data_IF_824584454048
#
_entry.id   IF_824584454048
#
_cell.length_a   1.000
_cell.length_b   1.000
_cell.length_c   1.000
_cell.angle_alpha   90.00
_cell.angle_beta   90.00
_cell.angle_gamma   90.00
#
_symmetry.space_group_name_H-M   'P 1'
#
loop_
_entity.id
_entity.type
_entity.pdbx_description
1 polymer ?
#
# COMPACT_ATOMS: atom_id res chain seq x y z
N UNK A 1 61.49 -49.26 16.88
CA UNK A 1 61.89 -48.35 15.98
C UNK A 1 61.18 -46.69 16.14
N UNK A 2 62.56 -45.86 15.93
CA UNK A 2 62.50 -44.42 16.69
C UNK A 2 62.07 -43.40 15.98
N UNK A 3 60.84 -42.57 16.26
CA UNK A 3 60.49 -41.48 15.61
C UNK A 3 60.84 -40.02 15.85
N UNK A 4 61.40 -39.76 15.30
CA UNK A 4 61.84 -38.72 15.00
C UNK A 4 61.20 -37.27 15.33
N UNK A 5 61.23 -36.60 16.08
CA UNK A 5 61.05 -34.94 16.23
C UNK A 5 61.38 -33.97 15.34
N UNK A 6 60.38 -33.40 14.29
CA UNK A 6 60.96 -32.53 13.67
C UNK A 6 60.66 -31.03 14.29
N UNK A 7 61.31 -30.32 14.89
CA UNK A 7 61.05 -29.02 15.36
C UNK A 7 61.47 -27.51 14.22
N UNK A 8 60.55 -27.00 13.88
CA UNK A 8 60.27 -26.00 12.78
C UNK A 8 60.75 -24.60 13.72
N UNK A 9 61.53 -23.98 13.82
CA UNK A 9 61.97 -22.40 14.18
C UNK A 9 61.53 -21.48 12.89
N UNK A 10 60.65 -20.78 12.80
CA UNK A 10 60.31 -19.57 12.07
C UNK A 10 60.74 -18.42 12.96
N UNK A 11 62.00 -17.74 12.75
CA UNK A 11 62.46 -16.48 12.63
C UNK A 11 61.48 -15.40 11.95
N UNK A 12 60.61 -14.76 13.23
CA UNK A 12 60.27 -13.46 12.24
C UNK A 12 61.09 -12.03 12.49
N UNK A 13 61.78 -12.00 11.22
CA UNK A 13 62.25 -10.68 11.07
C UNK A 13 61.30 -9.62 10.59
N UNK A 14 61.56 -8.69 12.11
CA UNK A 14 61.08 -7.44 12.36
C UNK A 14 61.23 -6.28 12.04
N UNK A 15 62.08 -6.29 10.51
CA UNK A 15 62.12 -5.04 10.00
C UNK A 15 61.41 -4.60 8.72
N UNK A 16 60.69 -5.46 8.27
CA UNK A 16 59.68 -5.78 7.39
C UNK A 16 58.36 -4.29 7.68
N UNK A 17 58.16 -4.28 9.15
CA UNK A 17 56.28 -4.00 9.43
C UNK A 17 56.69 -1.91 9.45
N UNK A 18 57.82 -1.71 9.76
CA UNK A 18 58.18 -0.38 9.88
C UNK A 18 57.95 0.76 8.42
N UNK A 19 58.46 0.09 7.94
CA UNK A 19 58.71 0.60 6.43
C UNK A 19 57.09 1.00 5.84
N UNK A 20 56.30 -0.28 5.88
CA UNK A 20 54.94 -0.32 4.90
C UNK A 20 54.37 0.86 5.88
N UNK A 21 54.00 0.86 7.35
CA UNK A 21 53.31 1.94 8.18
C UNK A 21 53.94 2.81 7.81
N UNK A 22 55.06 3.64 7.81
CA UNK A 22 55.17 4.98 7.47
C UNK A 22 54.85 4.97 5.59
N UNK A 23 54.41 4.25 4.89
CA UNK A 23 54.32 4.41 3.66
C UNK A 23 52.31 4.63 3.27
N UNK A 24 51.77 3.74 4.02
CA UNK A 24 50.16 4.02 4.47
C UNK A 24 50.24 5.31 4.98
N UNK A 25 50.73 5.75 5.81
CA UNK A 25 50.45 7.30 6.80
C UNK A 25 50.43 8.24 5.94
N UNK A 26 51.82 8.27 5.03
CA UNK A 26 52.15 9.26 3.91
C UNK A 26 50.96 8.92 2.70
N UNK A 27 50.48 7.93 2.53
CA UNK A 27 49.42 7.51 1.44
C UNK A 27 48.06 8.16 1.64
N UNK A 28 47.44 8.20 3.10
CA UNK A 28 46.19 9.04 4.05
C UNK A 28 46.92 10.21 3.78
N UNK A 29 47.72 10.91 4.13
CA UNK A 29 47.59 12.37 3.98
C UNK A 29 47.80 13.28 2.75
N UNK A 30 48.23 12.52 2.17
CA UNK A 30 48.08 12.95 0.78
C UNK A 30 46.43 12.87 -0.31
N UNK A 31 45.81 11.45 0.48
CA UNK A 31 44.76 11.33 0.00
C UNK A 31 43.71 12.06 0.74
N UNK A 32 43.97 12.68 2.10
CA UNK A 32 42.45 13.47 2.73
C UNK A 32 42.12 14.55 1.94
N UNK A 33 42.92 15.03 1.54
CA UNK A 33 42.29 16.56 0.56
C UNK A 33 41.57 16.22 -0.60
N UNK A 34 42.07 14.78 -1.25
CA UNK A 34 41.05 14.87 -2.43
C UNK A 34 40.03 14.14 -1.65
N UNK A 35 39.43 13.38 -0.79
CA UNK A 35 38.45 12.74 -0.37
C UNK A 35 37.56 14.12 0.17
N UNK A 36 38.56 14.63 1.26
CA UNK A 36 37.57 16.10 0.95
C UNK A 36 37.14 16.83 0.10
N UNK A 37 37.75 17.22 -0.78
CA UNK A 37 37.20 17.93 -2.34
C UNK A 37 36.30 17.22 -2.78
N UNK A 38 36.10 15.52 -2.23
CA UNK A 38 34.83 14.99 -3.79
C UNK A 38 33.72 14.99 -2.38
N UNK A 39 33.47 14.91 -1.09
CA UNK A 39 32.69 15.23 0.17
C UNK A 39 31.85 16.87 -0.62
N UNK A 40 32.91 17.86 -0.59
CA UNK A 40 32.10 18.96 -0.97
C UNK A 40 31.49 19.30 -2.20
N UNK A 41 32.14 18.54 -3.60
CA UNK A 41 31.23 18.29 -4.51
C UNK A 41 29.96 17.63 -4.32
N UNK A 42 30.07 16.44 -3.74
CA UNK A 42 28.77 15.61 -3.24
C UNK A 42 27.95 16.65 -2.69
N UNK A 43 27.99 17.35 -1.69
CA UNK A 43 26.98 18.12 -1.27
C UNK A 43 26.97 19.44 -1.51
N UNK A 44 27.46 20.08 -3.07
CA UNK A 44 27.07 21.08 -3.56
C UNK A 44 26.20 20.48 -4.57
N UNK A 45 26.23 19.42 -5.44
CA UNK A 45 25.27 18.89 -6.49
C UNK A 45 23.97 18.05 -5.62
N UNK A 46 24.02 17.47 -4.03
CA UNK A 46 22.76 17.54 -3.90
C UNK A 46 22.41 18.86 -3.17
N UNK A 47 23.01 19.75 -2.83
CA UNK A 47 21.71 21.97 -2.84
C UNK A 47 21.36 22.13 -3.75
N UNK A 48 22.01 21.45 -5.12
CA UNK A 48 21.74 22.11 -6.36
C UNK A 48 20.61 21.57 -7.33
N UNK A 49 19.61 20.07 -6.45
CA UNK A 49 18.60 19.39 -6.40
C UNK A 49 17.88 20.05 -4.97
N UNK A 50 17.37 20.50 -4.50
CA UNK A 50 16.82 20.94 -3.49
C UNK A 50 15.57 21.71 -4.52
N UNK A 51 14.90 20.70 -4.85
CA UNK A 51 13.58 20.99 -5.79
C UNK A 51 12.93 22.43 -4.74
N UNK A 52 13.08 23.78 -5.62
CA UNK A 52 12.04 24.68 -5.10
C UNK A 52 10.52 24.65 -5.77
N UNK A 53 10.19 23.96 -4.57
CA UNK A 53 9.02 24.38 -4.66
C UNK A 53 7.96 25.61 -4.30
N UNK A 54 8.01 26.51 -5.56
CA UNK A 54 6.96 27.71 -4.85
C UNK A 54 5.46 27.43 -4.44
N UNK A 55 5.52 27.29 -3.29
CA UNK A 55 4.13 27.58 -2.74
C UNK A 55 4.00 28.73 -2.51
N UNK A 56 2.59 29.55 -3.28
CA UNK A 56 1.78 30.80 -2.64
C UNK A 56 1.06 30.38 -1.15
N UNK A 57 1.21 30.86 -0.26
CA UNK A 57 0.43 30.57 1.22
C UNK A 57 -1.05 31.86 0.83
N UNK A 58 -2.27 31.12 1.06
CA UNK A 58 -2.63 31.78 0.94
C UNK A 58 -3.14 32.99 2.01
N UNK A 59 -4.04 33.73 1.37
CA UNK A 59 -4.80 35.16 2.40
C UNK A 59 -6.02 34.34 3.28
N UNK A 60 -6.26 33.75 3.27
CA UNK A 60 -7.58 32.98 3.60
C UNK A 60 -7.89 31.93 4.43
N UNK A 61 -6.76 31.96 5.56
CA UNK A 61 -6.74 30.99 7.06
C UNK A 61 -6.18 29.56 6.92
N UNK A 62 -6.43 29.12 5.48
CA UNK A 62 -6.23 28.03 4.99
C UNK A 62 -4.48 27.69 5.07
N UNK A 63 -3.86 26.71 5.70
CA UNK A 63 -2.31 26.94 5.61
C UNK A 63 -1.87 25.53 4.89
N UNK A 64 -3.04 25.05 3.56
CA UNK A 64 -3.22 24.59 2.07
C UNK A 64 -2.88 25.53 1.19
N UNK A 65 -1.38 24.67 0.35
CA UNK A 65 -1.29 25.69 -0.77
C UNK A 65 -2.30 25.51 -2.19
N UNK A 66 -2.83 26.43 -2.52
CA UNK A 66 -3.55 26.09 -3.36
C UNK A 66 -3.01 25.70 -5.09
N UNK A 67 -1.73 26.42 -5.23
CA UNK A 67 -1.22 25.77 -6.30
C UNK A 67 0.69 25.91 -5.99
N UNK A 68 0.51 24.56 -6.74
CA UNK A 68 2.39 24.41 -7.04
C UNK A 68 2.96 23.87 -8.33
N UNK A 69 3.46 24.25 -8.68
CA UNK A 69 4.51 24.49 -10.09
C UNK A 69 5.85 23.36 -10.08
N UNK A 70 5.79 22.53 -10.36
CA UNK A 70 7.44 21.92 -10.69
C UNK A 70 7.90 22.84 -11.52
N UNK A 71 9.78 22.81 -11.55
CA UNK A 71 10.41 23.35 -12.33
C UNK A 71 10.21 23.51 -13.86
N UNK A 72 9.64 22.25 -13.84
CA UNK A 72 8.87 21.52 -15.90
C UNK A 72 7.69 22.88 -16.08
N UNK A 73 7.71 23.48 -15.35
CA UNK A 73 6.56 24.28 -15.52
C UNK A 73 4.53 23.34 -15.58
N UNK A 74 5.10 22.48 -14.85
CA UNK A 74 3.79 21.44 -14.81
C UNK A 74 3.03 21.92 -13.41
N UNK A 75 1.37 23.14 -14.30
CA UNK A 75 1.07 23.48 -12.77
C UNK A 75 0.05 23.10 -12.16
N UNK A 76 0.08 22.23 -11.27
CA UNK A 76 -1.16 21.89 -10.34
C UNK A 76 -1.86 22.74 -9.21
N UNK A 77 -3.14 22.88 -9.74
CA UNK A 77 -4.18 23.45 -8.91
C UNK A 77 -4.59 22.80 -8.27
N UNK A 78 -5.27 22.91 -6.99
CA UNK A 78 -6.14 22.53 -6.27
C UNK A 78 -7.03 23.06 -5.32
N UNK A 79 -8.47 22.68 -5.84
CA UNK A 79 -9.88 23.53 -5.32
C UNK A 79 -10.13 22.84 -4.00
N UNK A 80 -10.24 23.35 -2.82
CA UNK A 80 -11.38 23.45 -1.70
C UNK A 80 -12.46 23.80 -1.57
N UNK A 81 -13.19 22.91 -0.70
CA UNK A 81 -14.72 23.21 0.24
C UNK A 81 -14.71 23.89 1.44
N UNK A 82 -15.39 24.97 1.59
CA UNK A 82 -15.52 25.90 2.70
C UNK A 82 -15.02 24.83 4.26
N UNK A 83 -15.07 23.66 4.37
CA UNK A 83 -14.44 22.50 5.20
C UNK A 83 -13.07 22.47 4.85
N UNK A 84 -12.68 22.71 3.65
CA UNK A 84 -11.15 22.42 3.48
C UNK A 84 -10.59 20.82 3.10
N UNK A 85 -12.28 20.28 2.49
CA UNK A 85 -12.17 19.09 1.69
C UNK A 85 -11.82 19.31 0.49
N UNK A 86 -10.83 18.86 -0.44
CA UNK A 86 -9.82 18.93 -1.85
C UNK A 86 -11.57 18.32 -2.55
N UNK A 87 -12.02 19.58 -3.08
CA UNK A 87 -13.06 19.67 -4.34
C UNK A 87 -12.58 18.82 -5.86
N UNK A 88 -11.54 19.25 -6.25
CA UNK A 88 -10.86 19.54 -7.49
C UNK A 88 -9.61 19.87 -7.50
N UNK A 89 -9.16 18.89 -8.34
CA UNK A 89 -7.66 18.97 -8.87
C UNK A 89 -7.51 19.25 -10.35
N UNK A 90 -6.77 20.02 -10.64
CA UNK A 90 -6.45 20.46 -12.40
C UNK A 90 -5.14 20.51 -12.43
N UNK A 91 -4.71 20.26 -13.51
CA UNK A 91 -3.11 20.35 -13.77
C UNK A 91 -3.39 20.95 -15.36
N UNK A 92 -2.67 22.50 -15.45
CA UNK A 92 -2.37 22.89 -16.48
C UNK A 92 -0.73 22.63 -17.17
N UNK A 93 0.01 22.48 -18.42
CA UNK A 93 0.68 22.55 -18.81
C UNK A 93 1.41 23.83 -19.91
N UNK A 94 2.31 24.10 -20.12
CA UNK A 94 2.58 25.09 -21.50
C UNK A 94 3.10 24.19 -22.88
N UNK A 95 3.22 24.57 -23.66
CA UNK A 95 3.66 24.08 -24.98
C UNK A 95 4.42 22.51 -25.10
N UNK A 96 4.70 22.50 -24.23
CA UNK A 96 5.86 21.89 -24.47
C UNK A 96 6.06 19.82 -23.75
N UNK A 97 5.11 19.88 -23.06
CA UNK A 97 4.88 18.31 -22.92
C UNK A 97 5.11 17.77 -21.42
N UNK A 98 4.43 17.28 -20.47
CA UNK A 98 2.50 16.68 -20.13
C UNK A 98 2.19 16.97 -19.12
N UNK A 99 0.86 17.19 -19.06
CA UNK A 99 0.16 17.29 -18.16
C UNK A 99 -1.59 17.64 -18.86
N UNK A 100 -1.82 15.97 -19.26
CA UNK A 100 -3.22 16.64 -20.87
C UNK A 100 -4.18 16.03 -19.48
N UNK A 101 -4.93 16.38 -18.90
CA UNK A 101 -6.23 16.15 -18.22
C UNK A 101 -6.10 15.24 -17.32
N UNK A 102 -5.38 14.62 -15.94
CA UNK A 102 -6.32 14.45 -14.67
C UNK A 102 -6.98 15.58 -14.11
N UNK A 103 -8.05 15.54 -14.32
CA UNK A 103 -9.24 16.16 -13.48
C UNK A 103 -9.98 15.01 -12.38
N UNK A 104 -9.82 15.51 -11.28
CA UNK A 104 -10.34 14.57 -10.41
C UNK A 104 -11.80 15.43 -9.87
N UNK A 105 -12.96 15.84 -10.04
CA UNK A 105 -13.94 15.98 -9.46
C UNK A 105 -14.49 15.12 -8.26
N UNK A 106 -13.98 15.44 -7.13
CA UNK A 106 -14.36 14.82 -5.20
C UNK A 106 -15.62 15.49 -4.89
N UNK A 107 -16.60 14.89 -4.34
CA UNK A 107 -18.10 15.07 -4.38
C UNK A 107 -18.03 14.67 -3.03
N UNK A 108 -19.22 15.47 -2.21
CA UNK A 108 -18.75 15.56 -0.71
C UNK A 108 -20.67 15.06 -0.19
N UNK A 109 -20.94 15.00 0.49
CA UNK A 109 -22.09 15.31 1.42
C UNK A 109 -21.92 15.88 2.34
N UNK A 110 -23.24 16.79 3.13
CA UNK A 110 -23.41 17.37 4.39
C UNK A 110 -22.53 16.89 5.60
N UNK A 111 -22.17 15.82 5.87
CA UNK A 111 -21.32 15.07 6.96
C UNK A 111 -19.44 15.21 6.44
N UNK A 112 -19.54 15.91 4.95
CA UNK A 112 -18.14 15.59 4.70
C UNK A 112 -17.48 14.62 4.10
N UNK A 113 -17.96 13.39 4.17
CA UNK A 113 -18.03 12.17 3.50
C UNK A 113 -17.73 12.43 1.43
N UNK A 114 -16.22 11.46 1.27
CA UNK A 114 -16.38 11.42 -0.23
C UNK A 114 -17.42 10.58 -0.83
N UNK A 115 -18.45 11.39 -1.38
CA UNK A 115 -19.61 10.28 -2.00
C UNK A 115 -18.83 9.82 -3.64
N UNK A 116 -18.45 10.76 -3.92
CA UNK A 116 -17.70 10.01 -5.57
C UNK A 116 -16.62 10.65 -5.83
N UNK A 117 -15.66 10.18 -6.56
CA UNK A 117 -14.66 11.15 -7.55
C UNK A 117 -15.23 10.32 -9.09
N UNK A 118 -14.82 11.64 -9.99
CA UNK A 118 -15.13 11.51 -11.11
C UNK A 118 -13.80 11.79 -11.80
N UNK A 119 -13.63 11.35 -13.05
CA UNK A 119 -11.99 11.68 -13.86
C UNK A 119 -13.07 12.73 -14.90
N UNK A 120 -12.51 13.30 -15.31
CA UNK A 120 -12.90 14.46 -16.64
C UNK A 120 -11.99 14.14 -17.77
N UNK A 121 -12.49 14.19 -18.45
CA UNK A 121 -11.80 13.97 -19.89
C UNK A 121 -11.92 15.02 -20.48
N UNK A 122 -13.09 16.69 -20.26
CA UNK A 122 -12.70 17.65 -21.00
C UNK A 122 -12.72 18.31 -20.05
N UNK A 123 -12.20 19.88 -19.89
CA UNK A 123 -12.73 20.98 -18.96
C UNK A 123 -13.49 22.20 -19.94
N UNK A 124 -14.26 22.89 -19.65
CA UNK A 124 -14.16 24.08 -20.28
C UNK A 124 -13.76 24.81 -20.20
N UNK A 125 -13.65 26.45 -20.90
CA UNK A 125 -12.88 27.52 -20.66
C UNK A 125 -13.34 27.62 -19.28
N UNK A 126 -14.34 27.37 -18.27
CA UNK A 126 -15.08 28.45 -16.92
C UNK A 126 -14.23 27.24 -15.97
N UNK A 127 -13.50 25.98 -16.49
CA UNK A 127 -12.83 25.09 -14.96
C UNK A 127 -13.75 24.06 -14.59
N UNK A 128 -15.69 23.86 -16.15
CA UNK A 128 -16.43 22.90 -15.76
C UNK A 128 -16.34 21.81 -16.11
N UNK A 129 -15.91 20.52 -15.89
CA UNK A 129 -16.29 19.39 -16.18
C UNK A 129 -17.27 19.51 -17.94
N UNK A 130 -16.55 19.52 -18.79
CA UNK A 130 -17.76 19.51 -20.12
C UNK A 130 -17.95 18.04 -20.59
N UNK A 131 -16.94 17.17 -20.34
CA UNK A 131 -17.52 15.54 -20.30
C UNK A 131 -16.73 14.53 -19.66
N UNK A 132 -17.34 13.95 -19.30
CA UNK A 132 -17.02 12.72 -18.40
C UNK A 132 -15.93 11.50 -19.54
N UNK A 133 -14.91 10.33 -19.07
CA UNK A 133 -14.63 9.66 -19.84
C UNK A 133 -15.86 8.46 -19.70
N UNK A 134 -15.38 8.07 -21.40
CA UNK A 134 -16.59 6.42 -21.86
C UNK A 134 -15.56 5.44 -20.91
N UNK A 135 -14.65 5.92 -19.97
CA UNK A 135 -14.22 4.83 -18.69
C UNK A 135 -13.11 4.00 -19.64
N UNK A 136 -12.99 3.94 -21.24
CA UNK A 136 -11.71 3.31 -21.71
C UNK A 136 -10.11 3.47 -21.61
N UNK A 137 -9.76 4.24 -20.99
CA UNK A 137 -8.61 5.10 -21.00
C UNK A 137 -7.48 4.36 -19.53
N UNK A 138 -6.64 3.35 -20.44
CA UNK A 138 -5.94 2.81 -19.97
C UNK A 138 -5.87 1.95 -18.63
N UNK A 139 -5.26 0.69 -19.30
CA UNK A 139 -5.33 -0.68 -18.94
C UNK A 139 -4.05 -0.41 -17.47
N UNK A 140 -4.42 -0.52 -16.15
CA UNK A 140 -4.01 -0.60 -15.02
C UNK A 140 -4.47 -0.09 -13.91
N UNK A 141 -5.82 -0.34 -13.49
CA UNK A 141 -6.00 0.01 -12.42
C UNK A 141 -5.83 1.70 -11.37
N UNK A 142 -5.77 2.82 -11.91
CA UNK A 142 -5.68 3.87 -12.04
C UNK A 142 -7.17 4.84 -12.07
N UNK A 143 -7.68 5.75 -11.38
CA UNK A 143 -8.68 6.88 -12.10
C UNK A 143 -9.61 6.38 -12.65
N UNK A 144 -10.52 5.06 -12.17
CA UNK A 144 -11.84 5.04 -12.68
C UNK A 144 -12.69 5.86 -12.36
N UNK A 145 -13.93 6.63 -12.29
CA UNK A 145 -14.58 7.08 -11.51
C UNK A 145 -15.71 6.49 -10.89
N UNK A 146 -15.52 6.75 -9.35
CA UNK A 146 -16.54 5.59 -8.29
C UNK A 146 -17.34 6.50 -7.62
N UNK A 147 -18.40 5.65 -7.21
CA UNK A 147 -19.47 5.91 -5.89
C UNK A 147 -18.96 5.18 -4.83
N UNK A 148 -19.39 6.31 -3.69
CA UNK A 148 -19.19 5.60 -2.34
C UNK A 148 -20.52 5.94 -1.41
N UNK A 149 -20.89 5.18 -0.73
CA UNK A 149 -21.86 4.85 0.28
C UNK A 149 -21.52 4.98 1.74
N UNK A 150 -22.08 5.43 2.58
CA UNK A 150 -21.98 5.67 4.18
C UNK A 150 -22.80 5.23 4.62
N UNK A 151 -22.63 4.53 6.17
CA UNK A 151 -23.58 4.30 7.03
C UNK A 151 -23.99 5.06 7.67
N UNK A 152 -24.85 5.20 8.77
CA UNK A 152 -25.05 6.60 9.78
C UNK A 152 -24.09 6.94 10.58
N UNK A 153 -23.00 5.63 11.11
CA UNK A 153 -22.12 6.50 11.73
C UNK A 153 -20.54 6.50 10.74
N UNK A 154 -20.80 6.93 9.54
CA UNK A 154 -19.51 6.90 8.45
C UNK A 154 -18.60 6.17 8.06
N UNK A 155 -19.30 5.18 8.24
CA UNK A 155 -18.13 4.00 7.66
C UNK A 155 -18.96 3.72 6.26
N UNK A 156 -17.77 3.32 5.49
CA UNK A 156 -18.44 3.17 3.92
C UNK A 156 -18.53 1.75 3.71
N UNK A 157 -20.18 1.68 3.34
CA UNK A 157 -20.69 0.23 3.44
C UNK A 157 -20.58 0.26 2.09
N UNK A 158 -20.42 0.61 0.57
CA UNK A 158 -20.43 0.72 -0.82
C UNK A 158 -19.20 1.24 -1.57
N UNK A 159 -18.56 0.81 -2.26
CA UNK A 159 -17.94 0.98 -3.63
C UNK A 159 -18.13 0.50 -4.81
N UNK A 160 -18.67 1.69 -6.13
CA UNK A 160 -18.70 1.39 -6.86
C UNK A 160 -18.09 1.70 -8.43
N UNK A 161 -17.66 1.37 -8.96
CA UNK A 161 -16.81 1.66 -10.56
C UNK A 161 -17.81 2.04 -11.67
N UNK A 162 -17.79 3.51 -11.44
CA UNK A 162 -18.43 4.13 -12.66
C UNK A 162 -17.78 3.81 -13.68
N UNK A 163 -18.70 3.47 -14.70
CA UNK A 163 -18.38 3.46 -16.31
C UNK A 163 -18.11 4.54 -17.26
N UNK A 164 -19.54 4.72 -16.97
CA UNK A 164 -19.94 6.06 -17.72
C UNK A 164 -21.04 6.92 -16.48
N UNK A 165 -20.15 8.42 -17.08
CA UNK A 165 -21.03 9.35 -16.39
C UNK A 165 -21.67 10.24 -17.13
N UNK A 166 -23.04 10.59 -16.09
CA UNK A 166 -23.80 11.34 -17.42
C UNK A 166 -23.42 13.02 -16.83
N UNK A 167 -24.17 13.83 -18.10
CA UNK A 167 -23.41 15.24 -17.95
C UNK A 167 -23.97 16.03 -16.36
N UNK A 168 -24.29 15.11 -15.65
CA UNK A 168 -25.00 16.20 -14.46
C UNK A 168 -23.90 15.67 -13.12
N UNK A 169 -23.49 14.62 -13.42
CA UNK A 169 -21.63 14.00 -12.76
C UNK A 169 -22.78 12.81 -11.99
N UNK A 170 -23.81 12.60 -12.24
CA UNK A 170 -24.19 11.25 -11.46
C UNK A 170 -23.54 9.90 -12.32
N UNK A 171 -23.60 8.70 -11.99
CA UNK A 171 -23.03 7.44 -12.71
C UNK A 171 -24.38 7.06 -13.58
N UNK A 172 -24.34 6.88 -14.46
CA UNK A 172 -25.04 6.68 -15.90
C UNK A 172 -25.01 4.98 -15.74
N UNK A 173 -23.94 4.52 -15.82
CA UNK A 173 -23.58 2.94 -16.14
C UNK A 173 -22.16 2.48 -15.27
N UNK A 174 -22.58 1.48 -14.09
CA UNK A 174 -21.43 1.01 -13.75
C UNK A 174 -20.94 -0.33 -14.11
N UNK A 175 -19.50 -0.18 -14.13
CA UNK A 175 -18.79 -1.13 -14.66
C UNK A 175 -19.37 -2.57 -14.73
N UNK A 176 -18.34 -3.54 -14.78
CA UNK A 176 -18.81 -5.30 -14.73
C UNK A 176 -17.79 -5.78 -13.55
N UNK A 177 -16.99 -4.45 -13.09
CA UNK A 177 -15.90 -5.43 -11.95
C UNK A 177 -15.63 -4.64 -11.06
N UNK A 178 -14.73 -4.78 -9.91
CA UNK A 178 -14.39 -3.90 -9.09
C UNK A 178 -14.92 -3.39 -7.82
N UNK A 179 -16.43 -4.01 -7.81
CA UNK A 179 -17.44 -3.29 -6.86
C UNK A 179 -17.09 -4.31 -5.63
N UNK A 180 -17.75 -3.05 -4.80
CA UNK A 180 -17.34 -3.84 -3.19
C UNK A 180 -18.45 -3.24 -2.06
N UNK A 181 -18.57 -4.36 -1.36
CA UNK A 181 -19.96 -3.90 0.23
C UNK A 181 -18.57 -4.28 0.98
N UNK A 182 -19.33 -3.72 2.01
CA UNK A 182 -18.27 -3.70 3.52
C UNK A 182 -18.95 -3.95 4.37
N UNK A 183 -19.07 -4.39 5.33
CA UNK A 183 -19.72 -4.80 6.49
C UNK A 183 -18.57 -4.33 7.96
N UNK A 184 -19.67 -4.00 8.95
CA UNK A 184 -18.93 -3.08 10.02
C UNK A 184 -19.39 -3.62 11.56
N UNK A 185 -18.55 -3.90 12.99
CA UNK A 185 -19.22 -4.17 13.67
C UNK A 185 -19.81 -2.83 14.76
N UNK A 186 -20.32 -2.93 15.87
CA UNK A 186 -20.98 -1.73 16.49
C UNK A 186 -19.67 -0.82 16.91
N UNK A 187 -18.60 -1.30 16.76
CA UNK A 187 -17.36 -0.36 17.22
C UNK A 187 -16.76 0.51 15.53
N UNK A 188 -16.79 -0.31 14.47
CA UNK A 188 -16.50 0.25 13.12
C UNK A 188 -15.67 -0.18 12.60
N UNK A 189 -15.21 -1.15 13.63
CA UNK A 189 -14.44 -2.22 13.20
C UNK A 189 -14.61 -3.55 11.69
N UNK A 190 -14.01 -3.13 10.19
CA UNK A 190 -14.12 -3.21 9.11
C UNK A 190 -14.46 -5.24 9.18
N UNK A 191 -15.94 -5.96 9.51
CA UNK A 191 -16.20 -7.31 9.00
C UNK A 191 -16.09 -7.90 8.36
N UNK A 192 -16.03 -7.82 7.15
CA UNK A 192 -15.82 -8.04 5.76
C UNK A 192 -16.24 -7.23 4.50
N UNK A 193 -14.97 -7.44 3.49
CA UNK A 193 -15.19 -6.78 2.45
C UNK A 193 -15.75 -7.85 1.27
N UNK A 194 -16.84 -7.44 0.42
CA UNK A 194 -17.71 -8.40 -0.22
C UNK A 194 -17.35 -8.37 -1.68
N UNK A 195 -16.50 -8.94 -2.29
CA UNK A 195 -16.89 -8.60 -3.89
C UNK A 195 -17.43 -8.74 -4.57
N UNK A 196 -18.50 -8.02 -5.46
CA UNK A 196 -19.89 -7.84 -5.84
C UNK A 196 -19.60 -7.95 -7.46
N UNK A 197 -19.94 -8.78 -7.79
CA UNK A 197 -19.98 -9.51 -8.98
C UNK A 197 -20.64 -8.98 -9.99
N UNK A 198 -21.83 -8.75 -9.29
CA UNK A 198 -22.99 -7.94 -10.26
C UNK A 198 -23.99 -6.99 -9.57
N UNK A 199 -24.51 -5.80 -10.32
CA UNK A 199 -25.07 -4.74 -9.35
C UNK A 199 -26.53 -4.98 -10.34
N UNK A 200 -27.28 -4.62 -9.10
CA UNK A 200 -28.89 -4.20 -9.64
C UNK A 200 -28.98 -2.65 -10.41
N UNK A 201 -30.17 -2.54 -10.98
CA UNK A 201 -30.38 -0.77 -11.63
C UNK A 201 -29.93 0.11 -10.66
N UNK A 202 -30.20 0.07 -9.24
CA UNK A 202 -30.11 0.75 -8.34
C UNK A 202 -28.51 0.87 -7.71
N UNK A 203 -27.40 0.34 -8.57
CA UNK A 203 -26.32 0.09 -7.87
C UNK A 203 -25.85 -1.19 -6.60
N UNK A 204 -27.02 -1.29 -5.80
CA UNK A 204 -26.89 -2.37 -5.20
C UNK A 204 -26.25 -3.76 -5.65
N UNK A 205 -25.62 -4.66 -4.72
CA UNK A 205 -25.23 -5.88 -5.21
C UNK A 205 -26.04 -7.01 -5.32
N UNK A 206 -26.24 -7.29 -6.24
CA UNK A 206 -27.36 -8.67 -6.51
C UNK A 206 -26.66 -9.93 -6.31
N UNK A 207 -24.92 -10.22 -6.42
CA UNK A 207 -24.44 -11.14 -5.99
C UNK A 207 -23.02 -11.23 -5.66
N UNK A 208 -22.63 -11.85 -4.69
CA UNK A 208 -20.88 -12.18 -4.41
C UNK A 208 -20.69 -12.84 -5.17
N UNK A 209 -18.89 -12.96 -5.47
CA UNK A 209 -18.43 -14.06 -6.00
C UNK A 209 -17.00 -13.67 -5.61
N UNK A 210 -16.28 -14.13 -7.02
CA UNK A 210 -14.79 -14.03 -7.49
C UNK A 210 -14.75 -13.71 -8.58
N UNK A 211 -14.26 -13.13 -9.62
CA UNK A 211 -13.89 -12.71 -10.99
C UNK A 211 -13.40 -14.48 -11.35
N UNK A 212 -13.99 -15.62 -11.58
CA UNK A 212 -13.35 -16.35 -11.81
C UNK A 212 -12.61 -17.07 -13.54
N UNK A 213 -12.36 -15.60 -14.13
CA UNK A 213 -11.71 -15.46 -15.02
C UNK A 213 -10.03 -15.04 -14.99
N UNK A 214 -9.87 -14.17 -13.78
CA UNK A 214 -8.14 -13.83 -13.96
C UNK A 214 -7.41 -14.04 -12.62
N UNK A 215 -6.04 -14.76 -13.02
CA UNK A 215 -5.52 -14.88 -12.46
C UNK A 215 -5.03 -13.56 -10.73
N UNK A 216 -5.61 -12.76 -11.50
CA UNK A 216 -5.83 -11.37 -10.23
C UNK A 216 -6.43 -11.36 -9.06
N UNK A 217 -5.50 -10.75 -8.22
CA UNK A 217 -5.57 -10.92 -6.62
C UNK A 217 -6.85 -10.12 -6.27
N UNK A 218 -6.92 -9.31 -6.97
CA UNK A 218 -7.63 -7.69 -6.66
C UNK A 218 -9.40 -8.00 -6.29
N UNK A 219 -9.76 -9.54 -6.78
CA UNK A 219 -11.50 -9.52 -6.81
C UNK A 219 -11.73 -10.31 -5.76
N UNK A 220 -11.64 -10.76 -5.08
CA UNK A 220 -11.79 -11.53 -3.89
C UNK A 220 -11.88 -10.81 -2.30
N UNK A 221 -13.49 -11.70 -1.89
CA UNK A 221 -14.05 -11.34 -0.64
C UNK A 221 -13.20 -11.30 0.75
N UNK A 222 -13.00 -10.70 1.54
CA UNK A 222 -12.19 -10.19 2.32
C UNK A 222 -12.87 -10.33 3.61
N UNK A 223 -12.73 -11.52 5.11
CA UNK A 223 -13.28 -11.32 6.43
C UNK A 223 -12.60 -10.82 7.34
N UNK A 224 -12.44 -10.35 8.35
CA UNK A 224 -11.72 -9.92 9.57
C UNK A 224 -12.61 -10.17 10.90
N UNK A 225 -11.15 -10.42 11.74
CA UNK A 225 -12.39 -10.74 13.10
C UNK A 225 -10.99 -9.92 13.89
N UNK A 226 -11.87 -9.58 15.24
CA UNK A 226 -10.98 -8.74 16.18
C UNK A 226 -10.87 -9.25 17.43
N UNK A 227 -9.98 -9.08 18.57
CA UNK A 227 -10.29 -9.06 19.62
C UNK A 227 -11.07 -7.87 20.57
N UNK A 228 -11.45 -8.20 21.52
CA UNK A 228 -12.16 -7.13 22.63
C UNK A 228 -11.20 -5.88 22.46
N UNK A 229 -10.30 -5.49 22.34
CA UNK A 229 -9.27 -4.33 22.25
C UNK A 229 -9.55 -3.82 20.90
N UNK A 230 -10.29 -4.67 19.80
CA UNK A 230 -10.19 -4.21 18.23
C UNK A 230 -8.66 -4.10 17.58
N UNK A 231 -8.00 -5.14 18.02
CA UNK A 231 -6.60 -5.85 17.22
C UNK A 231 -7.01 -6.63 16.09
N UNK A 232 -7.08 -6.53 15.01
CA UNK A 232 -6.96 -7.86 13.88
C UNK A 232 -7.05 -8.79 14.33
N UNK A 233 -6.80 -10.07 14.78
CA UNK A 233 -6.65 -11.48 15.09
C UNK A 233 -6.76 -12.43 14.51
N UNK A 234 -7.48 -12.14 12.98
CA UNK A 234 -7.61 -12.55 11.76
C UNK A 234 -8.17 -11.81 10.51
N UNK A 235 -7.35 -12.21 9.57
CA UNK A 235 -8.02 -12.04 8.13
C UNK A 235 -8.06 -13.40 7.26
N UNK A 236 -9.28 -13.42 6.70
CA UNK A 236 -9.55 -14.35 5.50
C UNK A 236 -9.84 -14.77 4.34
N UNK A 237 -9.34 -14.95 3.17
CA UNK A 237 -9.88 -14.25 1.61
C UNK A 237 -10.35 -15.43 1.50
N UNK A 238 -11.90 -15.36 1.17
CA UNK A 238 -13.06 -16.20 0.35
C UNK A 238 -12.71 -16.25 -0.88
N UNK A 239 -12.94 -17.72 -1.32
CA UNK A 239 -13.09 -18.16 -2.98
C UNK A 239 -14.61 -18.19 -3.28
N UNK A 240 -15.47 -18.40 -2.51
CA UNK A 240 -16.35 -18.38 -2.53
C UNK A 240 -17.49 -17.95 -2.02
N UNK A 241 -18.35 -16.85 -1.94
CA UNK A 241 -19.51 -16.31 -1.76
C UNK A 241 -20.65 -16.50 -1.87
N UNK A 242 -22.00 -16.90 -0.47
CA UNK A 242 -23.17 -17.28 -0.69
C UNK A 242 -23.56 -15.97 -1.25
N UNK A 243 -24.95 -15.89 -1.57
CA UNK A 243 -25.78 -14.66 -1.95
C UNK A 243 -26.13 -14.00 -0.83
N UNK A 244 -26.16 -14.46 0.35
CA UNK A 244 -25.68 -13.87 2.01
C UNK A 244 -24.66 -12.98 2.04
N UNK A 245 -23.65 -12.92 1.77
CA UNK A 245 -22.40 -12.66 2.01
C UNK A 245 -21.76 -13.23 2.40
N UNK A 246 -21.95 -14.86 2.66
CA UNK A 246 -21.19 -15.88 3.96
C UNK A 246 -20.09 -16.44 3.14
N UNK A 247 -18.78 -16.77 3.78
CA UNK A 247 -18.11 -17.58 3.01
C UNK A 247 -18.40 -18.72 2.92
N UNK A 248 -18.64 -19.75 1.68
CA UNK A 248 -18.69 -20.91 1.34
C UNK A 248 -17.27 -21.74 1.62
N UNK A 249 -16.34 -20.90 1.04
CA UNK A 249 -15.14 -21.69 0.91
C UNK A 249 -13.70 -20.99 0.84
N UNK A 250 -12.72 -21.34 1.56
CA UNK A 250 -11.85 -20.32 1.98
C UNK A 250 -10.62 -20.45 0.78
N UNK A 251 -9.83 -19.69 0.40
CA UNK A 251 -8.46 -20.09 -0.69
C UNK A 251 -7.66 -20.70 -0.23
N UNK A 252 -7.15 -21.77 -0.73
CA UNK A 252 -5.76 -22.46 0.04
C UNK A 252 -5.08 -21.82 -0.95
N UNK A 253 -3.72 -21.56 0.39
CA UNK A 253 -2.55 -20.57 -0.30
C UNK A 253 -1.83 -21.57 -0.57
N UNK A 254 -1.87 -22.35 -2.14
CA UNK A 254 -0.95 -23.05 -2.29
C UNK A 254 0.27 -22.62 -2.91
N UNK A 255 1.40 -22.16 -2.51
CA UNK A 255 2.64 -21.68 -3.00
C UNK A 255 2.44 -20.29 -2.27
N UNK A 256 3.22 -19.87 -1.56
CA UNK A 256 3.67 -17.92 -1.67
C UNK A 256 4.91 -17.96 -2.96
N UNK A 257 4.25 -18.02 -4.16
CA UNK A 257 5.18 -16.77 -5.28
C UNK A 257 3.96 -15.72 -4.61
N UNK A 258 5.02 -14.94 -4.63
CA UNK A 258 4.47 -13.28 -4.56
C UNK A 258 3.15 -12.75 -5.05
N UNK A 259 2.94 -13.88 -6.44
CA UNK A 259 1.33 -13.33 -6.75
C UNK A 259 0.62 -14.45 -6.41
N UNK A 260 0.42 -15.41 -5.32
CA UNK A 260 -0.53 -16.07 -5.42
C UNK A 260 -1.21 -14.99 -4.45
N UNK A 261 -2.98 -14.88 -4.90
CA UNK A 261 -3.67 -14.45 -4.14
C UNK A 261 -4.57 -15.07 -3.07
N UNK A 262 -4.88 -14.10 -2.19
CA UNK A 262 -5.69 -14.48 -0.88
C UNK A 262 -4.63 -14.53 -0.17
N UNK A 263 -5.01 -13.17 1.29
CA UNK A 263 -3.96 -13.70 2.59
C UNK A 263 -4.84 -14.26 3.41
N UNK A 264 -4.41 -15.31 4.35
CA UNK A 264 -4.93 -16.30 5.24
C UNK A 264 -4.08 -15.85 6.47
N UNK A 265 -4.37 -14.84 7.42
CA UNK A 265 -3.22 -14.39 8.72
C UNK A 265 -4.15 -14.63 9.72
N UNK A 266 -2.73 -15.07 10.81
CA UNK A 266 -3.50 -14.97 12.19
C UNK A 266 -2.22 -14.18 12.97
N UNK A 267 -2.83 -13.23 13.67
CA UNK A 267 -2.02 -12.05 14.46
C UNK A 267 -2.54 -12.55 16.02
N UNK A 268 -1.69 -12.57 16.39
CA UNK A 268 -1.19 -12.29 17.93
C UNK A 268 -0.87 -11.03 18.85
N UNK A 269 -1.36 -10.44 19.90
CA UNK A 269 -0.92 -9.37 20.46
C UNK A 269 -0.45 -9.80 21.57
N UNK A 270 0.85 -9.00 21.99
CA UNK A 270 0.70 -8.61 23.58
C UNK A 270 -0.25 -7.83 24.53
N UNK A 271 -0.11 -7.62 25.38
CA UNK A 271 -0.93 -7.11 26.31
C UNK A 271 -1.23 -5.21 26.34
N UNK A 272 0.15 -4.86 25.72
CA UNK A 272 0.05 -3.42 24.91
C UNK A 272 -0.28 -3.28 23.73
N UNK A 273 -1.46 -4.05 23.28
CA UNK A 273 -1.60 -4.50 21.59
C UNK A 273 -0.45 -4.14 20.66
N UNK A 274 0.45 -4.60 21.18
CA UNK A 274 1.85 -5.08 20.21
C UNK A 274 1.48 -6.08 19.25
N UNK A 275 1.93 -6.11 18.03
CA UNK A 275 1.86 -7.22 17.05
C UNK A 275 3.17 -8.64 17.34
N UNK A 276 2.77 -9.51 18.11
CA UNK A 276 3.92 -10.09 18.49
C UNK A 276 4.25 -11.41 17.44
N UNK A 277 3.33 -11.63 16.74
CA UNK A 277 3.25 -12.62 15.20
C UNK A 277 2.16 -12.38 14.59
N UNK A 278 2.42 -12.65 13.01
CA UNK A 278 1.86 -12.89 11.84
C UNK A 278 2.09 -14.23 11.57
N UNK A 279 1.00 -14.96 11.01
CA UNK A 279 1.12 -16.55 11.37
C UNK A 279 -0.09 -16.70 9.83
N UNK A 280 1.06 -17.11 8.17
CA UNK A 280 0.09 -17.41 7.17
C UNK A 280 0.16 -18.58 6.72
N UNK A 281 -1.41 -18.48 6.71
CA UNK A 281 -2.01 -20.52 6.57
C UNK A 281 -1.71 -20.41 5.00
N UNK A 282 -1.25 -22.01 5.00
CA UNK A 282 -1.20 -22.56 4.15
C UNK A 282 -2.22 -23.51 3.32
N UNK A 283 -3.07 -23.87 4.48
CA UNK A 283 -4.83 -24.72 4.12
C UNK A 283 -5.18 -24.11 5.40
N UNK A 284 -6.77 -23.99 4.70
CA UNK A 284 -7.70 -23.32 5.89
C UNK A 284 -8.57 -24.82 5.50
N UNK A 285 -9.66 -24.72 6.56
CA UNK A 285 -10.90 -25.90 6.66
C UNK A 285 -11.93 -24.75 6.28
N UNK A 286 -13.15 -25.87 6.43
CA UNK A 286 -14.16 -24.71 5.63
C UNK A 286 -15.15 -24.02 6.81
N UNK A 287 -14.44 -24.43 7.90
CA UNK A 287 -15.26 -23.26 8.79
C UNK A 287 -14.07 -22.43 8.80
N UNK A 288 -12.79 -22.07 8.52
CA UNK A 288 -12.07 -20.71 8.31
C UNK A 288 -10.68 -20.86 9.04
N UNK A 289 -10.75 -22.02 10.11
CA UNK A 289 -9.52 -22.80 10.70
C UNK A 289 -8.22 -22.96 10.16
N UNK A 290 -7.02 -22.05 10.60
CA UNK A 290 -5.95 -22.67 9.91
C UNK A 290 -5.81 -24.19 10.15
N UNK A 291 -5.30 -24.71 8.97
CA UNK A 291 -4.90 -26.52 9.20
C UNK A 291 -3.32 -26.41 9.16
N UNK A 292 -2.92 -25.83 8.80
CA UNK A 292 -1.69 -25.75 8.28
C UNK A 292 -0.62 -24.36 8.23
N UNK A 293 0.24 -23.88 8.29
CA UNK A 293 0.81 -22.24 8.21
C UNK A 293 2.48 -22.83 7.44
N UNK A 294 2.02 -21.80 5.85
CA UNK A 294 3.66 -21.71 5.17
C UNK A 294 4.61 -20.34 5.12
N UNK A 295 4.39 -19.93 6.26
CA UNK A 295 5.04 -18.61 7.02
C UNK A 295 4.89 -17.96 7.83
N UNK A 296 5.59 -17.42 9.32
CA UNK A 296 5.40 -16.42 9.83
C UNK A 296 6.49 -16.08 10.17
N UNK A 297 6.09 -14.61 10.57
CA UNK A 297 6.64 -13.14 11.44
C UNK A 297 6.83 -13.61 12.93
N UNK A 298 7.93 -13.52 13.40
CA UNK A 298 7.71 -12.85 15.16
C UNK A 298 8.04 -11.68 15.38
N UNK A 299 7.20 -10.67 15.85
CA UNK A 299 8.03 -9.65 16.72
C UNK A 299 8.58 -9.62 18.11
N UNK A 300 9.84 -9.15 18.29
CA UNK A 300 10.13 -8.53 19.55
C UNK A 300 10.13 -7.24 19.99
N UNK A 301 9.69 -6.77 20.99
CA UNK A 301 9.68 -5.18 20.89
C UNK A 301 10.73 -5.26 22.02
N UNK A 302 11.41 -4.10 22.41
CA UNK A 302 12.38 -3.59 23.44
C UNK A 302 11.53 -2.62 24.02
N UNK A 303 12.28 -2.25 25.24
CA UNK A 303 11.52 -1.27 26.04
C UNK A 303 11.03 0.38 24.89
N UNK A 304 11.86 0.41 24.36
CA UNK A 304 11.57 1.19 23.47
C UNK A 304 10.92 1.32 22.31
N UNK A 305 10.22 0.29 22.18
CA UNK A 305 8.75 0.14 20.99
C UNK A 305 9.54 -0.36 19.70
N UNK A 306 11.01 -0.77 19.89
CA UNK A 306 11.49 -1.12 18.54
C UNK A 306 11.51 -2.37 18.57
N UNK A 307 10.69 -2.90 17.10
CA UNK A 307 10.51 -4.31 16.58
C UNK A 307 12.11 -4.84 16.45
N UNK A 308 12.37 -6.44 16.90
CA UNK A 308 13.32 -7.40 15.94
C UNK A 308 12.04 -8.19 15.48
N UNK A 309 12.75 -8.19 13.98
CA UNK A 309 11.41 -9.04 13.13
C UNK A 309 12.47 -10.13 12.83
N UNK A 310 12.05 -11.87 13.11
CA UNK A 310 12.16 -12.87 12.91
C UNK A 310 11.60 -13.34 11.83
N UNK A 311 11.65 -13.82 10.83
CA UNK A 311 11.03 -14.41 9.82
C UNK A 311 11.33 -16.07 9.59
N UNK A 312 10.42 -16.86 9.48
CA UNK A 312 10.55 -17.80 9.50
C UNK A 312 9.80 -18.96 8.25
N UNK A 313 10.32 -19.85 7.98
CA UNK A 313 9.37 -20.67 6.37
C UNK A 313 9.47 -21.93 6.44
N UNK A 314 8.21 -22.30 6.51
CA UNK A 314 8.44 -24.24 6.14
C UNK A 314 9.19 -24.52 5.33
N UNK A 315 9.87 -23.51 3.66
CA UNK A 315 10.64 -23.99 3.18
C UNK A 315 12.80 -23.94 3.47
N UNK A 316 12.83 -23.48 4.60
CA UNK A 316 13.90 -23.38 5.28
C UNK A 316 13.91 -24.39 6.70
N UNK A 317 13.36 -25.32 6.26
CA UNK A 317 12.70 -26.37 7.87
C UNK A 317 13.19 -25.44 9.68
N UNK A 318 12.43 -24.37 9.36
CA UNK A 318 12.67 -23.24 10.59
C UNK A 318 11.24 -23.08 11.01
N UNK A 319 10.48 -23.68 10.58
CA UNK A 319 8.86 -23.74 10.84
C UNK A 319 8.27 -25.02 11.00
N UNK A 320 7.37 -25.20 12.12
CA UNK A 320 6.83 -26.26 12.54
C UNK A 320 5.48 -26.12 12.19
N UNK A 321 5.33 -26.95 11.04
CA UNK A 321 3.61 -26.58 9.59
C UNK A 321 2.60 -26.59 10.82
N UNK A 322 2.70 -27.38 12.00
CA UNK A 322 1.73 -27.62 12.60
C UNK A 322 0.94 -26.64 13.51
N UNK A 323 1.92 -26.11 14.59
CA UNK A 323 1.84 -25.15 15.47
C UNK A 323 2.18 -23.43 14.41
N UNK A 324 2.77 -23.35 13.68
CA UNK A 324 3.16 -22.20 12.89
C UNK A 324 4.72 -21.68 13.82
N UNK A 325 5.26 -22.45 14.85
CA UNK A 325 5.82 -22.08 15.49
C UNK A 325 7.64 -21.72 15.00
N UNK A 326 8.67 -21.25 15.13
CA UNK A 326 9.75 -21.17 14.69
C UNK A 326 10.55 -22.02 15.43
N UNK A 327 11.52 -22.52 14.75
CA UNK A 327 12.11 -23.53 15.06
C UNK A 327 13.74 -23.18 15.20
#
# INVERSE_FOLDING_TARGET
>A
MKNKKFHLLLGYDTGFTLKWALVIVLLVALLAPVVAALFQWTTRTNQANLLTTQSIPDTNNSKVPQWTCTQDNICTTVTYDKRGNMTKITCSIDKNGACEDVLEDAIYDEAGHLIAIRDCEAVSNEGVCSSYGDGKGYSDWNEASADYKYDADGNRIALRYCEKVAKDGTCAEYGKEGHFDYTYDANGNKLAKLYCNSLADDGMCRAYGTSAEDDNCFHLSEYYTYDAHRNLISMRTCRTVAENGTCKAYDAVEGLDERSCGIQADYTYDTNGNQISARYCKTVASDGACQAYNWREEYAYDNDQKNTKKTCSSRNNTLNTATGECI
#
